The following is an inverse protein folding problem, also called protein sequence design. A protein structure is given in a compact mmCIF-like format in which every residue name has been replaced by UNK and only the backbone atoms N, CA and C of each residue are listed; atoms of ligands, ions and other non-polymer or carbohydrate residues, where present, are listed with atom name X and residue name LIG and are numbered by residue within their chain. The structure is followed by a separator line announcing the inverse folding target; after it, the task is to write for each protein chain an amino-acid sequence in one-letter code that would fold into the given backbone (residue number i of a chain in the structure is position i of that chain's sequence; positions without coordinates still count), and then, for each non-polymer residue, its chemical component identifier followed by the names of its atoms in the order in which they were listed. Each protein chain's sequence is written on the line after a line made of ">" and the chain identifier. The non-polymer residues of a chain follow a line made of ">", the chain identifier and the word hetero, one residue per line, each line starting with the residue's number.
data_IF_925346446452
#
_entry.id   IF_925346446452
#
_cell.length_a   1.000
_cell.length_b   1.000
_cell.length_c   1.000
_cell.angle_alpha   90.00
_cell.angle_beta   90.00
_cell.angle_gamma   90.00
#
_symmetry.space_group_name_H-M   'P 1'
#
loop_
_entity.id
_entity.type
_entity.pdbx_description
1 polymer ?
#
# COMPACT_ATOMS: atom_id res chain seq x y z
N UNK A 1 23.34 -2.24 -1.30
CA UNK A 1 23.51 -2.45 -0.22
C UNK A 1 22.51 -1.60 1.00
N UNK A 2 22.05 -2.01 1.80
CA UNK A 2 20.81 -1.86 2.53
C UNK A 2 21.08 -0.56 3.33
N UNK A 3 22.82 0.02 3.43
CA UNK A 3 22.95 0.79 4.30
C UNK A 3 23.43 1.77 3.20
N UNK A 4 23.90 1.82 1.97
CA UNK A 4 24.12 2.73 1.10
C UNK A 4 22.34 3.46 0.26
N UNK A 5 21.30 2.78 0.30
CA UNK A 5 20.07 2.91 0.35
C UNK A 5 19.76 4.06 1.26
N UNK A 6 20.19 3.75 2.38
CA UNK A 6 19.79 4.20 3.40
C UNK A 6 20.43 5.78 3.59
N UNK A 7 21.62 5.85 3.13
CA UNK A 7 22.09 7.09 3.34
C UNK A 7 21.84 7.61 1.94
N UNK A 8 21.62 7.06 1.15
CA UNK A 8 20.84 7.84 -0.28
C UNK A 8 19.38 8.50 0.13
N UNK A 9 18.49 7.87 1.05
CA UNK A 9 17.44 8.35 0.59
C UNK A 9 17.55 9.59 2.00
N UNK A 10 18.24 9.09 3.16
CA UNK A 10 18.45 10.46 3.97
C UNK A 10 18.93 11.70 3.64
N UNK A 11 19.69 11.64 2.45
CA UNK A 11 20.44 12.63 1.58
C UNK A 11 19.23 13.32 0.90
N UNK A 12 18.41 12.36 -0.08
CA UNK A 12 17.33 13.09 -0.79
C UNK A 12 16.24 14.01 0.38
N UNK A 13 15.82 13.12 1.29
CA UNK A 13 14.90 13.83 2.13
C UNK A 13 15.51 14.97 3.20
N UNK A 14 16.50 14.88 3.12
CA UNK A 14 17.64 16.30 4.04
C UNK A 14 17.50 17.74 2.83
N UNK A 15 17.56 16.90 1.69
CA UNK A 15 17.55 18.30 0.39
C UNK A 15 16.17 18.55 0.48
N UNK A 16 15.11 17.91 0.47
CA UNK A 16 14.08 18.15 -0.28
C UNK A 16 13.01 19.18 1.28
N UNK A 17 13.52 18.50 2.38
CA UNK A 17 13.50 19.47 3.64
C UNK A 17 14.11 20.46 4.00
N UNK A 18 14.75 21.11 3.12
CA UNK A 18 15.78 21.98 3.05
C UNK A 18 16.58 22.42 4.31
N UNK A 19 16.50 21.10 5.11
CA UNK A 19 17.29 21.04 6.51
C UNK A 19 18.66 20.74 6.17
N UNK A 20 19.32 21.24 7.29
CA UNK A 20 20.81 20.56 7.67
C UNK A 20 21.29 19.33 8.44
N UNK A 21 19.73 18.89 9.44
CA UNK A 21 19.84 17.15 9.64
C UNK A 21 18.42 16.83 10.02
N UNK A 22 18.39 15.90 9.74
CA UNK A 22 16.90 15.23 10.05
C UNK A 22 16.85 14.35 11.17
N UNK A 23 15.62 14.67 12.27
CA UNK A 23 15.34 13.46 13.32
C UNK A 23 16.24 12.60 12.61
N UNK A 24 16.40 11.62 13.52
CA UNK A 24 16.24 9.90 13.32
C UNK A 24 14.92 9.40 13.44
N UNK A 25 14.59 7.97 13.17
CA UNK A 25 13.57 7.71 13.27
C UNK A 25 13.68 6.69 14.91
N UNK A 26 12.35 7.06 15.00
CA UNK A 26 12.47 6.74 16.72
C UNK A 26 11.92 5.21 16.85
N UNK A 27 12.62 4.19 17.51
CA UNK A 27 12.51 2.83 17.29
C UNK A 27 11.14 2.35 18.38
N UNK A 28 11.29 3.20 19.63
CA UNK A 28 10.48 2.62 20.94
C UNK A 28 9.41 3.50 21.16
N UNK A 29 8.63 3.60 22.03
CA UNK A 29 7.51 4.29 22.85
C UNK A 29 6.26 4.64 21.66
N UNK A 30 5.47 5.44 22.19
CA UNK A 30 4.40 6.21 21.11
C UNK A 30 4.23 6.80 19.89
N UNK A 31 5.62 7.41 20.41
CA UNK A 31 5.53 7.66 18.61
C UNK A 31 6.72 7.56 17.83
N UNK A 32 6.73 5.46 18.14
CA UNK A 32 7.86 4.69 17.25
C UNK A 32 7.50 4.98 15.44
N UNK A 33 8.35 5.17 14.78
CA UNK A 33 8.74 5.15 13.40
C UNK A 33 7.96 3.65 13.00
N UNK A 34 7.38 3.60 12.09
CA UNK A 34 7.39 2.34 11.46
C UNK A 34 8.34 1.83 10.81
N UNK A 35 8.47 0.29 11.14
CA UNK A 35 9.95 -0.07 10.70
C UNK A 35 9.74 -0.54 8.87
N UNK A 36 10.88 0.34 8.90
CA UNK A 36 11.76 0.24 7.18
C UNK A 36 12.91 -0.13 6.61
N UNK A 37 13.21 -0.92 5.93
CA UNK A 37 14.07 -1.94 5.64
C UNK A 37 14.46 -1.80 4.00
N UNK A 38 15.37 -1.17 3.31
CA UNK A 38 15.38 -0.96 2.02
C UNK A 38 16.68 -1.70 1.68
N UNK A 39 16.44 -2.28 0.29
CA UNK A 39 17.77 -3.10 -0.21
C UNK A 39 17.27 -3.13 -1.55
N UNK A 40 18.56 -3.43 -2.31
CA UNK A 40 18.95 -3.07 -3.64
C UNK A 40 18.24 -4.80 -4.57
N UNK A 41 17.70 -4.82 -5.72
CA UNK A 41 17.34 -6.09 -6.30
C UNK A 41 18.72 -7.09 -6.04
N UNK A 42 19.73 -6.90 -6.15
CA UNK A 42 21.04 -8.07 -6.31
C UNK A 42 21.00 -8.75 -4.68
N UNK A 43 20.62 -7.91 -3.85
CA UNK A 43 20.25 -8.62 -2.40
C UNK A 43 19.52 -9.39 -2.02
N UNK A 44 18.44 -9.22 -2.66
CA UNK A 44 17.18 -10.50 -2.50
C UNK A 44 17.31 -11.34 -3.60
N UNK A 45 16.94 -12.45 -3.44
CA UNK A 45 16.59 -13.93 -4.15
C UNK A 45 15.19 -14.45 -4.07
N UNK A 46 14.78 -14.79 -5.13
CA UNK A 46 13.28 -15.92 -4.70
C UNK A 46 13.99 -17.62 -4.69
N UNK A 47 13.34 -17.93 -3.29
CA UNK A 47 13.84 -19.30 -2.98
C UNK A 47 12.31 -20.00 -2.52
N UNK A 48 12.33 -20.62 -3.66
CA UNK A 48 10.33 -21.78 -3.59
C UNK A 48 9.69 -20.18 -3.51
N UNK A 49 8.63 -20.33 -2.68
CA UNK A 49 7.28 -19.75 -2.41
C UNK A 49 8.10 -18.91 -1.41
N UNK A 50 9.16 -18.49 -1.62
CA UNK A 50 9.30 -17.44 -0.30
C UNK A 50 10.46 -16.26 -1.23
N UNK A 51 11.44 -16.14 -0.56
CA UNK A 51 12.26 -15.03 -0.37
C UNK A 51 14.03 -15.46 0.32
N UNK A 52 15.31 -15.05 -0.30
CA UNK A 52 16.15 -14.91 0.82
C UNK A 52 16.50 -13.65 1.21
N UNK A 53 16.65 -13.11 1.62
CA UNK A 53 17.74 -11.92 2.45
C UNK A 53 18.16 -11.99 3.42
N UNK A 54 19.98 -11.58 3.20
CA UNK A 54 20.36 -11.19 4.33
C UNK A 54 21.21 -12.65 5.31
N UNK A 55 21.13 -13.86 4.21
CA UNK A 55 21.74 -15.10 4.72
C UNK A 55 20.22 -16.18 5.04
N UNK A 56 18.96 -15.07 5.45
CA UNK A 56 18.02 -15.76 6.18
C UNK A 56 16.43 -16.09 5.30
N UNK A 57 16.03 -16.95 5.00
CA UNK A 57 14.62 -17.56 4.01
C UNK A 57 13.40 -16.92 4.79
N UNK A 58 12.68 -16.18 4.50
CA UNK A 58 11.44 -15.23 4.74
C UNK A 58 10.14 -15.82 4.13
N UNK A 59 8.98 -16.01 4.53
CA UNK A 59 7.94 -16.75 4.09
C UNK A 59 7.31 -15.74 3.42
N UNK A 60 6.83 -15.32 2.16
CA UNK A 60 5.87 -14.56 1.61
C UNK A 60 4.38 -14.92 1.52
N UNK A 61 3.53 -14.02 2.01
CA UNK A 61 2.13 -14.80 1.59
C UNK A 61 2.11 -14.14 0.24
N UNK A 62 0.86 -15.04 -0.72
CA UNK A 62 1.08 -14.50 -2.12
C UNK A 62 2.28 -14.59 -2.92
N UNK A 63 3.15 -15.52 -2.88
CA UNK A 63 4.15 -15.93 -3.42
C UNK A 63 4.09 -16.22 -4.92
N UNK A 64 3.13 -16.70 -5.27
CA UNK A 64 2.18 -16.78 -6.85
C UNK A 64 2.74 -15.41 -7.55
N UNK A 65 2.53 -14.09 -6.70
CA UNK A 65 2.96 -12.89 -7.87
C UNK A 65 3.96 -12.88 -7.71
N UNK A 66 4.92 -13.36 -7.05
CA UNK A 66 6.38 -13.04 -7.33
C UNK A 66 6.67 -13.72 -8.98
N UNK A 67 6.38 -12.75 -9.70
CA UNK A 67 6.73 -13.38 -10.91
C UNK A 67 8.13 -13.14 -11.19
N UNK A 68 8.71 -13.83 -12.48
CA UNK A 68 10.08 -14.04 -12.89
C UNK A 68 10.51 -12.73 -13.92
N UNK A 69 9.39 -11.46 -13.30
CA UNK A 69 9.85 -10.43 -13.76
C UNK A 69 11.18 -9.60 -12.98
N UNK A 70 11.72 -8.88 -13.53
CA UNK A 70 12.69 -8.00 -13.34
C UNK A 70 12.68 -7.57 -11.83
N UNK A 71 13.14 -7.57 -10.94
CA UNK A 71 13.41 -7.05 -9.84
C UNK A 71 13.60 -5.31 -9.70
N UNK A 72 13.14 -4.83 -9.36
CA UNK A 72 14.12 -3.36 -9.06
C UNK A 72 14.03 -3.32 -7.42
N UNK A 73 14.80 -2.20 -7.33
CA UNK A 73 15.42 -1.66 -5.66
C UNK A 73 13.74 -1.12 -4.93
N UNK A 74 14.10 -2.29 -3.67
CA UNK A 74 12.59 -2.39 -3.01
C UNK A 74 12.97 -2.18 -1.44
N UNK A 75 12.05 -2.18 -0.99
CA UNK A 75 11.96 -2.12 0.51
C UNK A 75 11.34 -3.52 1.30
N UNK A 76 11.32 -3.63 2.84
CA UNK A 76 10.76 -4.08 3.69
C UNK A 76 10.06 -3.20 4.34
N UNK A 77 8.08 -2.86 4.10
CA UNK A 77 7.83 -1.63 5.09
C UNK A 77 6.78 -2.41 5.57
N UNK A 78 7.11 -1.52 7.66
CA UNK A 78 5.86 -2.05 8.40
C UNK A 78 4.60 -1.33 8.01
N UNK A 79 2.94 -1.59 8.47
CA UNK A 79 1.98 -0.84 8.60
C UNK A 79 2.05 -0.19 9.82
N UNK A 80 0.81 0.45 9.72
CA UNK A 80 0.46 1.28 11.29
C UNK A 80 0.12 -0.30 12.31
N UNK A 81 -0.58 -1.55 11.92
CA UNK A 81 -1.53 -3.20 12.33
C UNK A 81 -0.22 -3.61 13.06
N UNK A 82 1.42 -3.31 12.13
CA UNK A 82 2.79 -3.89 12.91
C UNK A 82 2.51 -4.92 11.80
N UNK A 83 2.11 -5.30 10.82
CA UNK A 83 2.56 -5.96 9.24
C UNK A 83 2.99 -5.64 8.77
N UNK A 84 4.05 -6.92 8.48
CA UNK A 84 5.15 -6.22 7.48
C UNK A 84 4.78 -6.80 5.87
N UNK A 85 5.37 -5.98 4.83
CA UNK A 85 4.94 -6.04 3.53
C UNK A 85 6.21 -5.64 2.73
N UNK A 86 6.52 -6.74 1.53
CA UNK A 86 7.47 -6.65 0.69
C UNK A 86 6.97 -5.77 -0.49
N UNK A 87 7.43 -4.53 -0.41
CA UNK A 87 7.52 -3.32 -1.72
C UNK A 87 8.56 -3.62 -2.67
N UNK A 88 7.95 -4.51 -4.07
CA UNK A 88 8.86 -4.87 -4.77
C UNK A 88 8.32 -3.93 -6.02
N UNK A 89 9.08 -3.06 -6.92
CA UNK A 89 8.79 -2.84 -8.31
C UNK A 89 8.83 -3.35 -8.90
N UNK A 90 8.48 -3.51 -9.79
CA UNK A 90 8.57 -4.35 -11.24
C UNK A 90 8.53 -3.89 -12.32
N UNK A 91 9.44 -3.83 -13.29
CA UNK A 91 9.15 -3.12 -14.67
C UNK A 91 8.01 -4.03 -15.51
N UNK A 92 6.97 -3.38 -16.37
CA UNK A 92 6.04 -3.99 -17.19
C UNK A 92 6.16 -3.08 -18.07
N UNK A 93 5.57 -4.01 -19.25
CA UNK A 93 5.47 -3.03 -20.53
C UNK A 93 3.91 -2.63 -20.69
N UNK A 94 3.37 -1.23 -20.57
CA UNK A 94 2.10 -1.07 -20.18
C UNK A 94 1.27 -1.33 -21.84
N UNK A 95 0.73 -2.39 -21.51
CA UNK A 95 -0.70 -2.05 -22.87
C UNK A 95 -1.46 -1.00 -23.31
N UNK A 96 -1.68 -0.49 -24.11
CA UNK A 96 -2.06 0.68 -24.38
C UNK A 96 -3.79 -0.52 -24.96
N UNK A 97 -5.20 0.05 -24.61
CA UNK A 97 -6.12 -0.24 -24.35
C UNK A 97 -6.45 0.15 -26.59
N UNK A 98 -6.99 0.06 -27.08
CA UNK A 98 -7.67 0.25 -28.67
C UNK A 98 -7.96 1.92 -27.99
N UNK A 99 -7.77 2.68 -29.07
CA UNK A 99 -9.00 3.83 -28.64
C UNK A 99 -10.50 3.75 -28.85
N UNK A 100 -11.01 4.27 -27.71
CA UNK A 100 -12.73 4.00 -27.80
C UNK A 100 -12.96 5.46 -28.37
N UNK A 101 -14.14 5.62 -28.78
CA UNK A 101 -15.03 7.05 -28.91
C UNK A 101 -16.41 7.06 -27.46
N UNK A 102 -16.00 6.52 -27.08
CA UNK A 102 -17.12 6.36 -25.92
C UNK A 102 -16.63 7.54 -24.75
N UNK A 103 -17.20 8.22 -24.15
CA UNK A 103 -16.64 9.44 -23.04
C UNK A 103 -18.08 8.87 -22.53
N UNK A 104 -17.43 8.90 -20.60
CA UNK A 104 -18.41 8.97 -19.54
C UNK A 104 -18.30 9.92 -18.77
N UNK A 105 -18.60 10.67 -18.93
CA UNK A 105 -18.48 11.45 -17.30
C UNK A 105 -18.94 11.14 -15.88
N UNK A 106 -18.00 11.27 -14.94
CA UNK A 106 -17.94 10.71 -13.78
C UNK A 106 -18.21 12.06 -12.43
N UNK A 107 -19.24 12.24 -11.70
CA UNK A 107 -19.02 13.09 -10.69
C UNK A 107 -18.87 12.11 -9.13
N UNK A 108 -17.94 13.12 -8.61
CA UNK A 108 -17.63 11.97 -7.75
C UNK A 108 -18.37 13.49 -6.32
N UNK A 109 -19.24 12.22 -5.09
CA UNK A 109 -20.04 12.52 -4.49
C UNK A 109 -19.75 12.13 -2.83
N UNK A 110 -20.35 12.65 -1.92
CA UNK A 110 -20.65 12.38 -0.25
C UNK A 110 -21.49 10.93 -0.04
N UNK A 111 -22.71 10.99 -0.35
CA UNK A 111 -23.80 10.31 -0.74
C UNK A 111 -23.16 8.38 -1.74
N UNK A 112 -23.21 8.94 -2.37
CA UNK A 112 -22.51 7.91 -3.92
C UNK A 112 -20.98 8.30 -3.89
N UNK A 113 -20.03 7.68 -3.86
CA UNK A 113 -18.96 8.04 -3.80
C UNK A 113 -18.47 8.33 -5.42
N UNK A 114 -18.71 8.16 -6.60
CA UNK A 114 -19.37 7.90 -7.50
C UNK A 114 -20.32 8.01 -8.50
N UNK A 115 -20.94 8.45 -9.34
CA UNK A 115 -22.08 8.23 -10.04
C UNK A 115 -21.79 8.74 -11.89
N UNK A 116 -21.91 7.86 -12.97
CA UNK A 116 -21.93 8.08 -13.97
C UNK A 116 -22.56 8.77 -15.03
N UNK A 117 -22.43 9.39 -16.11
CA UNK A 117 -23.17 9.39 -16.99
C UNK A 117 -24.33 8.76 -17.34
N UNK A 118 -24.17 7.32 -17.36
CA UNK A 118 -24.93 6.45 -17.50
C UNK A 118 -25.62 5.54 -16.53
N UNK A 119 -25.17 6.35 -15.30
CA UNK A 119 -26.44 5.87 -14.37
C UNK A 119 -25.93 5.00 -13.15
N UNK A 120 -24.69 4.08 -14.00
CA UNK A 120 -23.73 3.27 -12.71
C UNK A 120 -23.37 4.16 -11.65
N UNK A 121 -23.22 3.67 -10.59
CA UNK A 121 -23.04 4.23 -9.41
C UNK A 121 -22.23 3.45 -8.55
N UNK A 122 -21.25 3.83 -7.62
CA UNK A 122 -20.37 3.31 -6.76
C UNK A 122 -20.34 3.96 -5.62
N UNK A 123 -21.07 2.85 -4.48
CA UNK A 123 -22.01 3.34 -3.02
C UNK A 123 -20.91 3.55 -1.96
N UNK A 124 -21.09 4.66 -1.16
CA UNK A 124 -20.35 4.83 0.14
C UNK A 124 -20.44 3.80 0.96
N UNK A 125 -19.66 4.44 2.51
CA UNK A 125 -20.62 3.73 3.57
C UNK A 125 -19.54 2.68 4.37
N UNK A 126 -18.15 2.08 3.21
CA UNK A 126 -17.70 1.51 3.87
C UNK A 126 -17.02 1.43 5.35
N UNK A 127 -17.10 2.20 5.74
CA UNK A 127 -16.62 3.05 7.27
C UNK A 127 -17.34 2.76 7.86
N UNK A 128 -19.16 3.24 7.66
CA UNK A 128 -20.30 3.32 8.26
C UNK A 128 -20.68 1.77 9.21
N UNK A 129 -20.46 0.80 7.68
CA UNK A 129 -20.79 -0.58 8.32
C UNK A 129 -19.74 -1.12 9.60
N UNK A 130 -18.82 -0.82 9.29
CA UNK A 130 -18.03 -1.04 10.88
C UNK A 130 -17.72 -0.37 12.22
N UNK A 131 -18.67 1.09 11.71
CA UNK A 131 -18.35 2.24 12.70
C UNK A 131 -18.48 1.66 14.09
N UNK A 132 -19.86 0.62 14.34
CA UNK A 132 -19.87 0.62 15.68
C UNK A 132 -18.90 -0.45 16.23
N UNK A 133 -18.30 -1.11 15.70
CA UNK A 133 -17.47 -2.12 16.19
C UNK A 133 -16.04 -1.51 15.94
N UNK A 134 -15.82 -0.42 15.52
CA UNK A 134 -14.84 0.68 15.65
C UNK A 134 -15.10 0.90 17.45
N UNK A 135 -16.35 1.80 17.55
CA UNK A 135 -16.23 2.93 18.73
C UNK A 135 -16.57 2.00 20.00
N UNK A 136 -16.97 0.75 19.69
CA UNK A 136 -16.80 -0.54 20.85
C UNK A 136 -14.88 -1.07 21.04
N UNK A 137 -14.62 -1.43 20.21
CA UNK A 137 -12.84 -1.05 20.10
C UNK A 137 -12.10 -0.44 20.78
N UNK A 138 -12.49 0.88 20.59
CA UNK A 138 -11.79 2.08 21.20
C UNK A 138 -12.44 2.20 22.29
N UNK A 139 -13.78 2.38 23.22
CA UNK A 139 -14.33 2.26 24.45
C UNK A 139 -13.66 0.97 25.06
N UNK A 140 -13.00 0.05 24.40
CA UNK A 140 -12.03 -1.08 25.52
C UNK A 140 -11.00 -1.12 25.41
N UNK A 141 -10.52 0.40 24.95
CA UNK A 141 -8.87 0.49 24.87
C UNK A 141 -8.27 -0.47 23.44
N UNK A 142 -8.67 -1.29 23.04
CA UNK A 142 -8.84 -2.34 22.20
C UNK A 142 -7.86 -1.54 21.36
N UNK A 143 -6.70 -0.39 20.86
CA UNK A 143 -6.21 0.03 19.96
C UNK A 143 -5.69 -0.32 18.59
N UNK A 144 -5.50 -1.99 18.85
CA UNK A 144 -4.86 -2.80 17.64
C UNK A 144 -6.12 -3.17 17.24
N UNK A 145 -7.00 -3.40 17.50
CA UNK A 145 -8.50 -3.99 16.60
C UNK A 145 -9.11 -3.18 15.99
N UNK A 146 -9.45 -1.34 16.78
CA UNK A 146 -10.04 -0.67 16.22
C UNK A 146 -8.36 -0.05 14.83
N UNK A 147 -7.78 -0.10 14.83
CA UNK A 147 -6.56 0.05 13.76
C UNK A 147 -6.79 -0.89 12.42
N UNK A 148 -7.01 -2.51 13.17
CA UNK A 148 -7.35 -3.60 11.90
C UNK A 148 -8.62 -3.57 11.83
N UNK A 149 -9.88 -2.71 12.20
CA UNK A 149 -10.85 -2.30 11.10
C UNK A 149 -11.14 -1.22 10.50
N UNK A 150 -10.06 -0.08 11.12
CA UNK A 150 -9.89 0.97 9.74
C UNK A 150 -9.69 0.74 8.41
N UNK A 151 -8.43 -0.11 8.72
CA UNK A 151 -8.02 -1.06 7.36
C UNK A 151 -8.73 -1.45 6.50
N UNK A 152 -9.31 -2.80 7.10
CA UNK A 152 -10.74 -3.36 6.59
C UNK A 152 -11.71 -2.27 6.11
N UNK A 153 -12.00 -1.17 6.63
CA UNK A 153 -12.70 -0.06 6.35
C UNK A 153 -12.17 0.39 4.79
N UNK A 154 -11.49 0.87 4.81
CA UNK A 154 -10.34 1.64 4.02
C UNK A 154 -9.55 0.83 2.47
N UNK A 155 -9.71 -0.81 3.02
CA UNK A 155 -9.50 -1.80 1.98
C UNK A 155 -10.69 -1.96 1.42
N UNK A 156 -11.67 -2.05 1.88
CA UNK A 156 -13.00 -2.72 1.19
C UNK A 156 -13.25 -1.27 0.20
N UNK A 157 -12.95 -0.35 0.80
CA UNK A 157 -13.18 1.14 0.25
C UNK A 157 -12.35 1.43 -1.43
N UNK A 158 -11.01 0.99 -0.84
CA UNK A 158 -10.09 1.25 -2.72
C UNK A 158 -10.04 -0.21 -3.02
N UNK A 159 -11.01 -1.42 -3.21
CA UNK A 159 -11.24 -2.60 -3.96
C UNK A 159 -12.50 -1.82 -4.55
N UNK A 160 -13.72 -1.92 -3.85
CA UNK A 160 -15.00 -1.15 -4.71
C UNK A 160 -14.52 0.09 -5.73
N UNK A 161 -13.78 0.54 -5.36
CA UNK A 161 -12.97 1.81 -6.63
C UNK A 161 -12.44 0.95 -7.57
N UNK A 162 -11.30 0.35 -7.27
CA UNK A 162 -10.32 -0.60 -8.01
C UNK A 162 -11.71 -0.96 -9.00
N UNK A 163 -12.23 -2.10 -8.52
CA UNK A 163 -13.77 -2.61 -9.52
C UNK A 163 -14.31 -1.98 -10.17
N UNK A 164 -14.91 -0.74 -9.97
CA UNK A 164 -15.62 0.47 -10.62
C UNK A 164 -14.79 0.87 -11.54
N UNK A 165 -13.36 1.57 -11.37
CA UNK A 165 -12.85 1.99 -12.02
C UNK A 165 -12.63 1.11 -13.80
N UNK A 166 -12.18 0.01 -12.92
CA UNK A 166 -11.84 -1.17 -13.95
C UNK A 166 -13.21 -1.63 -14.83
N UNK A 167 -14.72 -1.60 -14.39
CA UNK A 167 -15.22 -1.97 -15.64
C UNK A 167 -15.70 -0.35 -16.39
N UNK A 168 -15.48 0.86 -16.22
CA UNK A 168 -15.46 1.77 -16.97
C UNK A 168 -14.53 1.67 -17.64
N UNK A 169 -13.08 1.34 -17.02
CA UNK A 169 -12.11 1.59 -18.69
C UNK A 169 -12.98 -0.09 -19.71
N UNK A 170 -13.54 -1.10 -19.31
CA UNK A 170 -13.71 -2.16 -19.81
C UNK A 170 -15.09 -2.11 -20.83
N UNK A 171 -15.97 -1.18 -20.07
CA UNK A 171 -17.27 -0.81 -21.10
C UNK A 171 -16.41 0.30 -22.42
#
# INVERSE_FOLDING_TARGET
>A
DTIQRINCEYAIKRRAAKRSRLRWRVSRGARRSLGWVPFKAASIKRKGSGLRFCGKSFRVFDADRLTDTKWCDGCFAQDACGDWWLCLPVAYAAQFLPASDRAVGVDLGCKDAAVTSDGDRLTSGHYRSLEPQIAQAQRRGHKRQAKRLHRKAANRRQDAQHQFSRMLVNQ
#
